data_IF_214067497781
#
_entry.id   IF_214067497781
#
_cell.length_a   1.000
_cell.length_b   1.000
_cell.length_c   1.000
_cell.angle_alpha   90.00
_cell.angle_beta   90.00
_cell.angle_gamma   90.00
#
_symmetry.space_group_name_H-M   'P 1'
#
loop_
_entity.id
_entity.type
_entity.pdbx_description
1 polymer ?
#
# COMPACT_ATOMS: atom_id res chain seq x y z
N UNK A 1 12.18 -7.65 7.92
CA UNK A 1 12.94 -8.36 6.69
C UNK A 1 11.81 -7.50 5.91
N UNK A 2 12.61 -6.89 4.85
CA UNK A 2 12.11 -6.29 3.72
C UNK A 2 11.33 -7.08 2.66
N UNK A 3 10.24 -6.87 1.97
CA UNK A 3 9.02 -7.82 1.25
C UNK A 3 9.46 -7.11 -0.11
N UNK A 4 9.27 -7.92 -1.25
CA UNK A 4 9.68 -7.00 -2.84
C UNK A 4 7.99 -6.83 -2.77
N UNK A 5 7.57 -6.03 -3.44
CA UNK A 5 6.82 -5.87 -3.99
C UNK A 5 5.90 -6.65 -5.32
N UNK A 6 6.58 -7.61 -5.75
CA UNK A 6 6.27 -8.63 -6.29
C UNK A 6 5.48 -9.72 -5.60
N UNK A 7 5.94 -10.15 -4.50
CA UNK A 7 5.63 -11.35 -3.26
C UNK A 7 4.56 -10.82 -2.94
N UNK A 8 4.36 -9.22 -2.03
CA UNK A 8 2.78 -8.88 -2.13
C UNK A 8 1.93 -9.10 -3.08
N UNK A 9 2.28 -8.85 -4.39
CA UNK A 9 1.54 -8.78 -5.95
C UNK A 9 0.75 -10.42 -5.71
N UNK A 10 1.72 -11.48 -5.46
CA UNK A 10 1.45 -12.75 -5.37
C UNK A 10 0.78 -13.32 -4.17
N UNK A 11 0.87 -13.14 -2.97
CA UNK A 11 0.18 -13.56 -1.77
C UNK A 11 -1.45 -12.95 -2.24
N UNK A 12 -1.48 -11.81 -2.49
CA UNK A 12 -2.91 -11.10 -1.74
C UNK A 12 -3.64 -11.18 -3.31
N UNK A 13 -2.60 -12.03 -4.59
CA UNK A 13 -3.44 -11.70 -5.44
C UNK A 13 -3.67 -10.54 -6.25
N UNK A 14 -3.04 -9.80 -6.27
CA UNK A 14 -3.30 -8.23 -6.89
C UNK A 14 -3.12 -8.07 -7.77
N UNK A 15 -4.30 -7.16 -8.38
CA UNK A 15 -4.10 -6.62 -9.71
C UNK A 15 -3.16 -5.26 -9.61
N UNK A 16 -2.14 -4.81 -10.46
CA UNK A 16 -1.66 -3.93 -10.26
C UNK A 16 -1.71 -2.09 -11.49
N UNK A 17 -2.16 -1.58 -10.58
CA UNK A 17 -2.88 -0.39 -10.67
C UNK A 17 -1.84 0.40 -11.96
N UNK A 18 -1.25 0.56 -11.07
CA UNK A 18 0.18 1.66 -11.57
C UNK A 18 1.05 1.22 -11.19
N UNK A 19 2.46 0.99 -11.69
CA UNK A 19 3.79 1.02 -11.27
C UNK A 19 4.24 -0.40 -11.09
N UNK A 20 3.93 -1.47 -12.28
CA UNK A 20 4.24 -2.60 -12.74
C UNK A 20 5.88 -2.63 -13.01
N UNK A 21 6.58 -1.29 -13.40
CA UNK A 21 7.49 -1.65 -13.56
C UNK A 21 8.70 -1.72 -12.37
N UNK A 22 7.85 -1.27 -11.31
CA UNK A 22 8.53 -1.49 -9.55
C UNK A 22 8.72 -2.81 -9.22
N UNK A 23 8.01 -3.57 -9.97
CA UNK A 23 7.21 -5.12 -9.03
C UNK A 23 8.80 -5.58 -8.50
N UNK A 24 9.76 -6.03 -9.24
CA UNK A 24 10.71 -6.40 -8.82
C UNK A 24 12.04 -5.67 -7.99
N UNK A 25 11.93 -4.36 -8.53
CA UNK A 25 13.39 -3.55 -7.47
C UNK A 25 12.51 -2.92 -6.33
N UNK A 26 11.00 -2.93 -6.16
CA UNK A 26 10.91 -2.34 -5.00
C UNK A 26 10.80 -2.93 -3.84
N UNK A 27 11.40 -2.63 -2.58
CA UNK A 27 11.14 -3.80 -1.33
C UNK A 27 10.01 -2.66 -0.12
N UNK A 28 9.02 -3.22 0.32
CA UNK A 28 8.62 -2.79 1.20
C UNK A 28 8.91 -2.77 2.90
N UNK A 29 9.30 -2.24 3.45
CA UNK A 29 9.74 -2.26 4.86
C UNK A 29 9.02 -2.77 6.02
N UNK A 30 7.90 -2.22 5.66
CA UNK A 30 6.70 -2.51 6.49
C UNK A 30 5.33 -2.08 6.09
N UNK A 31 3.88 -2.34 6.80
CA UNK A 31 2.54 -1.98 6.20
C UNK A 31 2.38 -1.05 7.56
N UNK A 32 1.17 -0.73 7.38
CA UNK A 32 0.21 0.08 8.16
C UNK A 32 -0.63 0.09 7.79
N UNK A 33 -2.19 -0.33 8.19
CA UNK A 33 -3.14 -0.72 8.20
C UNK A 33 -4.77 0.40 8.94
N UNK A 34 -4.78 1.33 7.98
CA UNK A 34 -6.19 2.16 8.45
C UNK A 34 -6.50 3.17 7.46
N UNK A 35 -7.54 3.62 7.70
CA UNK A 35 -8.55 4.38 6.84
C UNK A 35 -8.69 6.15 7.03
N UNK A 36 -7.93 6.32 8.73
CA UNK A 36 -7.82 7.47 8.95
C UNK A 36 -6.51 7.97 8.53
N UNK A 37 -6.21 8.77 7.59
CA UNK A 37 -4.85 9.14 7.64
C UNK A 37 -3.84 10.45 8.39
N UNK A 38 -4.78 10.09 8.97
CA UNK A 38 -3.85 10.85 10.41
C UNK A 38 -3.30 9.83 11.35
N UNK A 39 -3.94 8.71 10.99
CA UNK A 39 -3.00 7.56 11.86
C UNK A 39 -2.05 6.94 10.96
N UNK A 40 -1.98 7.04 9.51
CA UNK A 40 -1.18 6.69 8.61
C UNK A 40 0.23 7.76 8.72
N UNK A 41 -0.19 9.09 9.03
CA UNK A 41 0.89 10.20 9.05
C UNK A 41 1.44 9.63 10.39
N UNK A 42 1.00 9.44 11.67
CA UNK A 42 1.35 9.39 13.19
C UNK A 42 2.70 8.07 13.36
N UNK A 43 2.16 6.72 12.18
CA UNK A 43 2.16 5.72 12.70
C UNK A 43 3.33 4.82 11.51
N UNK A 44 3.41 5.47 10.38
CA UNK A 44 3.80 4.93 9.26
C UNK A 44 5.15 6.00 9.33
N UNK A 45 6.37 5.26 8.25
CA UNK A 45 7.35 5.73 8.47
C UNK A 45 7.77 5.40 6.80
N UNK A 46 8.89 5.99 6.23
CA UNK A 46 9.76 5.91 5.07
C UNK A 46 9.59 4.49 4.59
N UNK A 47 8.79 4.05 3.07
CA UNK A 47 9.26 2.72 3.19
C UNK A 47 7.97 1.93 3.41
N UNK A 48 7.19 2.30 4.45
CA UNK A 48 5.86 1.41 4.96
C UNK A 48 4.69 1.60 3.64
N UNK A 49 3.79 0.44 3.33
CA UNK A 49 3.18 0.05 2.35
C UNK A 49 1.93 0.20 3.16
N UNK A 50 0.99 1.26 2.58
CA UNK A 50 -0.59 1.74 3.37
C UNK A 50 -1.62 0.52 3.17
N UNK A 51 -2.37 0.16 3.72
CA UNK A 51 -3.01 -1.00 3.16
C UNK A 51 -4.92 0.06 3.75
N UNK A 52 -5.43 0.24 2.75
CA UNK A 52 -6.59 0.99 2.66
C UNK A 52 -7.48 0.88 1.80
N UNK A 53 -9.41 0.78 2.49
CA UNK A 53 -10.04 1.28 1.89
C UNK A 53 -10.50 2.77 1.77
N UNK A 54 -9.25 3.42 1.59
CA UNK A 54 -9.58 5.22 0.99
C UNK A 54 -9.55 5.43 -0.11
N UNK A 55 -10.09 5.65 -1.36
CA UNK A 55 -9.45 5.76 -2.44
C UNK A 55 -9.31 6.84 -3.29
N UNK A 56 -9.37 7.77 -2.31
CA UNK A 56 -9.62 9.43 -2.42
C UNK A 56 -8.19 9.87 -2.63
N UNK A 57 -7.58 11.46 -3.37
CA UNK A 57 -6.33 12.35 -3.71
C UNK A 57 -5.77 12.41 -2.09
N UNK A 58 -6.52 12.41 -0.98
CA UNK A 58 -5.67 12.30 0.14
C UNK A 58 -4.97 11.08 0.57
N UNK A 59 -5.83 10.19 -0.16
CA UNK A 59 -4.61 8.76 0.70
C UNK A 59 -3.16 8.60 -0.15
N UNK A 60 -3.13 9.30 -1.57
CA UNK A 60 -2.23 9.74 -2.21
C UNK A 60 -1.20 10.65 -2.09
N UNK A 61 -1.74 11.82 -1.17
CA UNK A 61 -1.30 12.96 -1.08
C UNK A 61 -0.82 12.32 0.64
N UNK A 62 -1.11 11.43 1.07
CA UNK A 62 -0.89 11.29 2.55
C UNK A 62 0.55 9.89 2.41
N UNK A 63 0.56 9.18 1.45
CA UNK A 63 1.55 8.76 0.69
C UNK A 63 2.85 8.88 0.56
N UNK A 64 2.68 10.67 -0.51
CA UNK A 64 3.72 11.03 -0.81
C UNK A 64 4.56 11.76 0.69
N UNK A 65 3.74 12.45 1.47
CA UNK A 65 3.94 13.04 2.35
C UNK A 65 4.97 12.47 3.49
N UNK A 66 4.43 11.02 3.54
CA UNK A 66 5.19 10.02 4.71
C UNK A 66 6.01 9.41 3.76
N UNK A 67 6.00 9.20 2.78
CA UNK A 67 7.38 8.93 1.69
C UNK A 67 7.05 7.00 1.71
N UNK A 68 5.59 6.91 1.09
CA UNK A 68 4.95 5.57 1.26
C UNK A 68 5.61 5.04 0.48
N UNK A 69 5.70 3.73 0.20
CA UNK A 69 6.65 2.43 -1.02
C UNK A 69 5.46 2.39 -1.65
N UNK A 70 4.36 2.50 -1.19
CA UNK A 70 3.31 2.05 -2.47
C UNK A 70 1.38 2.03 -1.26
N UNK A 71 0.35 1.80 -2.26
CA UNK A 71 -0.82 1.91 -1.39
C UNK A 71 -1.14 0.40 -1.97
N UNK A 72 -1.89 -0.04 -0.73
CA UNK A 72 -2.93 -1.72 -1.50
C UNK A 72 -4.40 -0.78 -1.20
N UNK A 73 -4.75 -0.88 -2.06
CA UNK A 73 -6.37 -0.99 -1.88
C UNK A 73 -7.11 -2.09 -1.43
N UNK A 74 -8.43 -2.44 -0.74
CA UNK A 74 -8.77 -3.67 0.00
C UNK A 74 -9.85 -3.53 -1.14
N UNK A 75 -10.74 -4.53 -0.43
CA UNK A 75 -12.07 -5.03 -0.84
C UNK A 75 -12.61 -4.75 -2.72
N UNK A 76 -11.37 -5.06 -3.54
CA UNK A 76 -11.69 -4.81 -4.85
C UNK A 76 -12.11 -3.28 -5.08
N UNK A 77 -11.35 -2.38 -4.12
CA UNK A 77 -12.10 -0.73 -4.23
C UNK A 77 -10.46 -0.42 -5.58
N UNK A 78 -10.89 0.49 -5.96
CA UNK A 78 -10.19 1.37 -7.33
C UNK A 78 -10.41 2.26 -7.44
N UNK A 79 -9.11 3.45 -7.35
CA UNK A 79 -9.32 4.58 -7.17
C UNK A 79 -9.77 5.46 -8.65
N UNK A 80 -10.35 6.40 -8.76
CA UNK A 80 -10.64 7.07 -10.35
C UNK A 80 -9.46 8.11 -11.11
N UNK A 81 -9.84 8.27 -12.38
CA UNK A 81 -8.34 8.48 -12.88
C UNK A 81 -7.25 9.96 -12.67
N UNK A 82 -8.15 10.97 -11.73
CA UNK A 82 -7.79 11.97 -10.69
C UNK A 82 -6.54 11.32 -9.69
N UNK A 83 -7.48 10.29 -9.12
CA UNK A 83 -6.18 9.38 -8.11
C UNK A 83 -5.14 9.09 -8.98
N UNK A 84 -5.29 8.22 -9.78
CA UNK A 84 -4.38 7.66 -10.90
C UNK A 84 -3.27 8.41 -11.09
N UNK A 85 -3.87 9.44 -11.50
CA UNK A 85 -3.04 10.93 -12.50
C UNK A 85 -2.12 11.17 -11.41
N UNK A 86 -2.26 11.78 -10.27
CA UNK A 86 -1.82 12.36 -9.53
C UNK A 86 -0.85 10.99 -8.70
N UNK A 87 -1.28 9.81 -8.52
CA UNK A 87 -0.20 8.87 -8.01
C UNK A 87 1.21 8.80 -8.77
N UNK A 88 0.87 8.13 -10.29
CA UNK A 88 1.54 8.53 -11.41
C UNK A 88 2.64 9.89 -11.07
N UNK A 89 2.53 10.56 -10.99
CA UNK A 89 3.01 12.08 -10.68
C UNK A 89 3.67 12.05 -9.92
N UNK A 90 3.18 11.51 -8.56
CA UNK A 90 4.16 11.44 -7.46
C UNK A 90 4.88 9.77 -7.64
N UNK A 91 4.80 9.07 -8.13
CA UNK A 91 6.05 7.85 -8.69
C UNK A 91 5.19 6.67 -7.58
N UNK A 92 4.09 7.08 -7.14
CA UNK A 92 3.54 6.13 -5.86
C UNK A 92 2.78 4.40 -6.66
N UNK A 93 3.44 3.64 -6.30
CA UNK A 93 2.72 1.95 -7.19
C UNK A 93 1.05 2.07 -6.13
N UNK A 94 0.58 1.43 -7.30
CA UNK A 94 -1.58 1.54 -6.60
C UNK A 94 -1.33 -0.01 -6.71
N UNK A 95 -1.52 -0.63 -5.82
CA UNK A 95 -2.14 -2.13 -6.21
C UNK A 95 -3.88 -2.34 -5.31
N UNK A 96 -4.56 -3.39 -6.13
CA UNK A 96 -5.61 -3.84 -5.39
C UNK A 96 -5.95 -5.06 -5.23
N UNK A 97 -6.75 -5.31 -4.24
CA UNK A 97 -6.98 -7.06 -3.94
C UNK A 97 -8.56 -7.15 -3.46
N UNK A 98 -8.72 -8.36 -3.75
CA UNK A 98 -10.44 -8.44 -3.37
C UNK A 98 -10.33 -8.99 -2.02
N UNK A 99 -9.83 -9.00 -1.55
CA UNK A 99 -9.44 -9.56 0.10
C UNK A 99 -9.63 -8.17 0.62
N UNK A 100 -10.36 -8.88 2.05
CA UNK A 100 -10.76 -7.26 2.76
C UNK A 100 -9.64 -6.76 3.49
N UNK A 101 -9.67 -5.74 4.47
CA UNK A 101 -8.51 -5.66 5.35
C UNK A 101 -8.07 -6.32 6.39
N UNK A 102 -8.85 -7.04 7.09
CA UNK A 102 -8.34 -8.19 7.83
C UNK A 102 -7.68 -9.17 7.02
N UNK A 103 -8.06 -9.83 6.07
CA UNK A 103 -7.66 -11.11 5.89
C UNK A 103 -6.53 -10.33 4.66
N UNK A 104 -6.10 -9.61 4.05
CA UNK A 104 -4.99 -8.78 3.69
C UNK A 104 -4.17 -8.93 4.36
N UNK A 105 -4.34 -8.18 5.47
CA UNK A 105 -3.45 -8.12 7.16
C UNK A 105 -2.82 -9.28 7.18
N UNK A 106 -4.15 -11.02 7.66
CA UNK A 106 -3.48 -11.47 7.95
C UNK A 106 -2.63 -12.81 7.55
N UNK A 107 -2.65 -12.11 6.26
CA UNK A 107 -1.43 -13.16 4.95
C UNK A 107 -0.26 -12.52 4.99
N UNK A 108 -0.38 -10.85 5.09
CA UNK A 108 0.61 -10.28 5.10
C UNK A 108 1.72 -10.78 6.42
N UNK A 109 0.93 -10.67 7.54
CA UNK A 109 1.81 -10.76 8.43
C UNK A 109 1.99 -12.35 8.79
N UNK A 110 1.30 -13.27 8.45
CA UNK A 110 1.75 -14.57 8.35
C UNK A 110 2.86 -14.79 7.69
N UNK A 111 3.09 -13.75 6.41
CA UNK A 111 4.44 -14.00 5.94
C UNK A 111 5.82 -13.17 6.05
N UNK A 112 5.23 -12.57 7.35
CA UNK A 112 6.52 -11.63 8.13
C UNK A 112 6.54 -10.37 7.54
N UNK A 113 5.72 -9.84 6.84
CA UNK A 113 5.77 -8.13 6.94
C UNK A 113 5.64 -7.61 8.24
N UNK A 114 7.09 -7.14 8.66
CA UNK A 114 6.58 -6.11 9.67
C UNK A 114 5.16 -5.15 9.77
N UNK A 115 4.75 -5.04 10.94
CA UNK A 115 4.11 -3.87 11.15
C UNK A 115 5.16 -2.52 11.47
N UNK A 116 3.84 -1.31 10.91
CA UNK A 116 5.28 -0.16 10.63
C UNK A 116 5.25 0.86 12.21
N UNK A 117 4.44 0.48 13.11
CA UNK A 117 4.38 1.08 14.56
C UNK A 117 5.35 0.22 15.11
N UNK A 118 5.26 -1.24 14.87
CA UNK A 118 6.58 -2.37 15.45
C UNK A 118 5.75 -2.68 16.77
N UNK A 119 6.67 -3.32 17.55
CA UNK A 119 6.42 -3.45 18.65
C UNK A 119 7.42 -2.77 19.98
#
# INVERSE_FOLDING_TARGET
MDMRLRRITELLDCEVLLGRERLDDLEVSACFAADLMSDVLRFSHAGTMMITGLTSVQSVQTADVADLAAILFVGDKRPNGAVLDLAREKGIPLLTTRHNMFDACGILYAAHLAPASGP
#
